data_IF_285194318276
#
_entry.id   IF_285194318276
#
_cell.length_a   1.000
_cell.length_b   1.000
_cell.length_c   1.000
_cell.angle_alpha   90.00
_cell.angle_beta   90.00
_cell.angle_gamma   90.00
#
_symmetry.space_group_name_H-M   'P 1'
#
loop_
_entity.id
_entity.type
_entity.pdbx_description
1 polymer ?
#
# COMPACT_ATOMS: atom_id res chain seq x y z
N UNK A 1 -14.16 -15.42 12.20
CA UNK A 1 -12.51 -15.09 12.05
C UNK A 1 -12.72 -15.55 10.86
N UNK A 2 -11.99 -13.99 10.14
CA UNK A 2 -12.15 -13.87 8.68
C UNK A 2 -11.32 -14.81 7.54
N UNK A 3 -11.66 -15.30 6.64
CA UNK A 3 -11.02 -16.17 5.78
C UNK A 3 -10.23 -15.34 4.95
N UNK A 4 -9.44 -14.92 5.54
CA UNK A 4 -7.95 -13.57 4.86
C UNK A 4 -6.74 -14.38 4.63
N UNK A 5 -6.49 -14.55 3.65
CA UNK A 5 -4.90 -14.81 3.22
C UNK A 5 -3.96 -13.47 3.42
N UNK A 6 -3.11 -13.05 4.62
CA UNK A 6 -2.57 -11.78 4.29
C UNK A 6 -0.59 -12.28 3.11
N UNK A 7 -0.67 -11.68 2.47
CA UNK A 7 0.63 -12.03 1.35
C UNK A 7 1.65 -11.06 1.24
N UNK A 8 2.96 -11.80 1.53
CA UNK A 8 4.25 -10.83 1.23
C UNK A 8 5.05 -11.38 -0.11
N UNK A 9 5.01 -9.95 -0.62
CA UNK A 9 6.56 -10.70 -1.72
C UNK A 9 7.58 -10.78 -1.17
N UNK A 10 8.13 -11.39 -0.92
CA UNK A 10 9.55 -11.68 0.01
C UNK A 10 10.24 -12.10 -1.44
N UNK A 11 11.65 -11.14 -1.55
CA UNK A 11 12.97 -11.21 -2.27
C UNK A 11 14.16 -11.52 -1.36
N UNK A 12 14.86 -13.12 -1.77
CA UNK A 12 15.81 -13.00 -0.76
C UNK A 12 16.83 -13.85 -2.03
N UNK A 13 18.05 -13.32 -2.06
CA UNK A 13 19.02 -13.70 -2.84
C UNK A 13 18.48 -13.67 -3.85
N UNK A 14 18.21 -13.51 -4.63
CA UNK A 14 17.66 -13.08 -5.96
C UNK A 14 15.92 -14.43 -6.15
N UNK A 15 15.97 -15.41 -5.07
CA UNK A 15 14.61 -16.19 -5.38
C UNK A 15 13.18 -15.46 -4.97
N UNK A 16 12.48 -15.29 -5.44
CA UNK A 16 11.48 -14.52 -5.20
C UNK A 16 10.20 -15.81 -4.64
N UNK A 17 9.59 -15.84 -3.15
CA UNK A 17 8.98 -16.19 -2.20
C UNK A 17 7.33 -15.71 -2.10
N UNK A 18 7.01 -16.22 -1.40
CA UNK A 18 5.03 -15.51 -0.83
C UNK A 18 5.25 -16.31 0.36
N UNK A 19 5.26 -14.96 0.90
CA UNK A 19 4.74 -15.35 2.53
C UNK A 19 3.24 -15.66 2.50
N UNK A 20 3.06 -16.08 3.24
CA UNK A 20 1.22 -16.30 3.22
C UNK A 20 1.26 -16.45 4.84
N UNK A 21 0.31 -15.60 5.86
CA UNK A 21 -0.50 -15.26 6.86
C UNK A 21 -1.64 -15.73 6.53
N UNK A 22 -1.98 -16.99 7.19
CA UNK A 22 -3.79 -17.15 7.14
C UNK A 22 -4.50 -16.75 8.50
N UNK A 23 -5.34 -16.30 8.59
CA UNK A 23 -6.01 -15.32 9.65
C UNK A 23 -7.32 -16.45 10.41
N UNK A 24 -7.83 -17.55 9.20
CA UNK A 24 -8.35 -18.74 9.83
C UNK A 24 -7.72 -19.75 11.00
N UNK A 25 -6.64 -19.65 10.57
CA UNK A 25 -6.20 -20.99 11.40
C UNK A 25 -4.61 -20.36 11.82
N UNK A 26 -4.25 -19.04 11.72
CA UNK A 26 -3.22 -18.48 12.50
C UNK A 26 -1.51 -19.13 11.90
N UNK A 27 -1.58 -19.61 11.26
CA UNK A 27 0.05 -20.31 10.33
C UNK A 27 0.68 -19.14 8.94
N UNK A 28 1.67 -19.27 9.53
CA UNK A 28 2.49 -18.92 8.53
C UNK A 28 3.32 -19.57 7.17
N UNK A 29 3.39 -19.25 6.52
CA UNK A 29 3.67 -20.18 5.37
C UNK A 29 4.44 -19.42 4.45
N UNK A 30 6.11 -20.15 4.45
CA UNK A 30 6.97 -19.15 2.78
C UNK A 30 6.92 -20.40 2.08
N UNK A 31 6.17 -19.86 1.03
CA UNK A 31 5.62 -20.57 0.11
C UNK A 31 6.60 -20.51 -1.56
N UNK A 32 7.18 -21.36 -2.29
CA UNK A 32 7.78 -21.14 -3.00
C UNK A 32 7.11 -21.40 -4.63
N UNK A 33 6.69 -21.18 -5.56
CA UNK A 33 5.96 -21.08 -6.74
C UNK A 33 6.80 -21.91 -7.55
N UNK A 34 6.71 -22.95 -8.24
CA UNK A 34 7.47 -22.47 -9.71
C UNK A 34 7.10 -21.46 -10.71
N UNK A 35 6.07 -21.10 -10.73
CA UNK A 35 5.66 -19.47 -11.86
C UNK A 35 6.55 -18.34 -11.23
N UNK A 36 7.65 -18.68 -9.88
CA UNK A 36 7.63 -17.32 -9.92
C UNK A 36 7.33 -16.71 -8.27
N UNK A 37 7.06 -15.08 -8.60
CA UNK A 37 6.82 -14.37 -7.22
C UNK A 37 5.25 -14.86 -7.07
N UNK A 38 4.84 -13.76 -6.31
CA UNK A 38 2.96 -13.55 -6.36
C UNK A 38 2.72 -12.97 -7.83
N UNK A 39 2.93 -11.86 -7.95
CA UNK A 39 2.86 -11.52 -9.45
C UNK A 39 2.65 -12.74 -11.06
N UNK A 40 3.31 -13.41 -10.79
CA UNK A 40 3.60 -14.79 -11.61
C UNK A 40 2.41 -15.75 -11.55
N UNK A 41 2.52 -15.80 -9.71
CA UNK A 41 1.34 -17.02 -9.43
C UNK A 41 0.00 -16.60 -9.74
N UNK A 42 -0.45 -15.09 -9.35
CA UNK A 42 -1.66 -15.02 -9.77
C UNK A 42 -2.10 -14.95 -11.24
N UNK A 43 -1.24 -14.23 -11.89
CA UNK A 43 -1.13 -14.55 -13.42
C UNK A 43 -1.36 -15.85 -14.07
N UNK A 44 -0.90 -16.93 -13.94
CA UNK A 44 -0.90 -18.34 -13.59
C UNK A 44 -2.41 -19.22 -13.68
N UNK A 45 -2.62 -18.72 -12.04
CA UNK A 45 -4.11 -19.03 -11.50
C UNK A 45 -5.51 -18.44 -12.21
N UNK A 46 -5.31 -16.99 -12.40
CA UNK A 46 -6.28 -16.20 -13.36
C UNK A 46 -5.90 -16.75 -15.13
N UNK A 47 -5.17 -17.42 -15.33
CA UNK A 47 -4.88 -18.27 -16.88
C UNK A 47 -5.39 -19.31 -16.88
N UNK A 48 -5.38 -20.29 -15.52
CA UNK A 48 -5.95 -21.58 -15.15
C UNK A 48 -7.23 -21.39 -14.92
N UNK A 49 -8.14 -20.20 -14.59
CA UNK A 49 -9.55 -20.46 -13.74
C UNK A 49 -9.35 -20.78 -12.24
N UNK A 50 -7.84 -20.90 -11.69
CA UNK A 50 -7.62 -21.87 -10.32
C UNK A 50 -8.10 -20.32 -9.40
N UNK A 51 -8.87 -20.84 -8.56
CA UNK A 51 -8.71 -19.76 -7.09
C UNK A 51 -7.43 -19.76 -6.45
N UNK A 52 -7.46 -18.44 -6.09
CA UNK A 52 -6.20 -18.15 -5.93
C UNK A 52 -5.83 -18.62 -4.52
N UNK A 53 -6.86 -18.29 -3.94
CA UNK A 53 -6.64 -18.44 -2.28
C UNK A 53 -6.12 -20.41 -1.77
N UNK A 54 -7.39 -21.03 -2.87
CA UNK A 54 -6.99 -22.71 -2.61
C UNK A 54 -5.31 -22.89 -3.78
N UNK A 55 -5.23 -22.04 -4.42
CA UNK A 55 -4.12 -22.58 -4.87
C UNK A 55 -2.53 -22.20 -3.99
N UNK A 56 -2.57 -20.90 -3.13
CA UNK A 56 -1.82 -20.46 -2.63
C UNK A 56 -1.54 -21.26 -1.51
N UNK A 57 -2.59 -21.70 -0.88
CA UNK A 57 -2.82 -22.78 0.32
C UNK A 57 -2.00 -24.27 -0.26
N UNK A 58 -2.56 -24.66 -1.47
CA UNK A 58 -2.06 -25.56 -1.88
C UNK A 58 -0.15 -25.80 -1.94
N UNK A 59 0.60 -24.55 -2.07
CA UNK A 59 1.56 -24.00 -2.64
C UNK A 59 2.47 -25.24 -1.20
N UNK A 60 3.81 -25.84 -2.07
CA UNK A 60 4.51 -26.57 -0.45
C UNK A 60 5.24 -25.77 -0.07
N UNK A 61 5.49 -25.99 1.75
CA UNK A 61 6.29 -25.39 2.08
C UNK A 61 7.61 -25.56 1.74
N UNK A 62 8.75 -24.43 2.32
CA UNK A 62 9.77 -23.96 1.68
C UNK A 62 10.65 -25.25 2.75
N UNK A 63 11.29 -25.86 2.40
CA UNK A 63 11.78 -26.81 4.00
C UNK A 63 13.16 -26.53 4.15
N UNK A 64 13.45 -25.14 4.08
CA UNK A 64 14.73 -24.40 4.41
C UNK A 64 14.38 -23.08 5.21
N UNK A 65 14.25 -22.53 6.08
CA UNK A 65 14.54 -21.83 7.16
C UNK A 65 14.31 -21.80 8.11
N UNK A 66 14.61 -21.43 9.69
CA UNK A 66 14.38 -21.67 10.79
C UNK A 66 13.22 -20.46 10.99
N UNK A 67 12.02 -20.97 11.87
CA UNK A 67 10.80 -20.13 12.30
C UNK A 67 11.56 -18.55 13.29
N UNK A 68 12.46 -18.63 12.98
CA UNK A 68 12.93 -17.19 13.98
C UNK A 68 13.87 -16.40 12.70
N UNK A 69 13.50 -15.41 12.68
CA UNK A 69 14.26 -14.52 11.37
C UNK A 69 13.38 -13.82 10.56
N UNK A 70 13.64 -12.53 10.72
CA UNK A 70 13.12 -11.45 9.68
C UNK A 70 13.07 -11.71 8.30
N UNK A 71 12.14 -11.17 7.84
CA UNK A 71 12.31 -11.19 6.31
C UNK A 71 13.36 -10.16 5.56
N UNK A 72 14.20 -11.00 5.78
CA UNK A 72 16.07 -10.40 5.21
C UNK A 72 15.48 -10.06 3.67
N UNK A 73 15.34 -8.98 3.51
CA UNK A 73 15.55 -8.50 2.17
C UNK A 73 14.48 -7.02 2.19
N UNK A 74 14.84 -6.09 1.15
CA UNK A 74 14.09 -5.12 0.69
C UNK A 74 12.46 -5.47 0.71
N UNK A 75 11.94 -5.31 1.31
CA UNK A 75 10.13 -5.62 1.01
C UNK A 75 9.92 -5.11 0.33
N UNK A 76 8.57 -5.39 -0.98
CA UNK A 76 8.08 -4.50 -1.96
C UNK A 76 7.03 -4.31 -2.20
N UNK A 77 6.54 -3.23 -2.61
CA UNK A 77 4.99 -3.07 -3.09
C UNK A 77 4.17 -4.64 -3.68
N UNK A 78 3.15 -5.26 -2.73
CA UNK A 78 2.65 -6.67 -3.25
C UNK A 78 2.37 -6.37 -4.17
N UNK A 79 2.28 -7.77 -4.72
CA UNK A 79 2.06 -8.29 -6.42
C UNK A 79 2.48 -7.46 -7.41
N UNK A 80 3.64 -6.46 -7.62
CA UNK A 80 4.08 -5.74 -8.25
C UNK A 80 5.30 -6.24 -9.73
N UNK A 81 5.02 -6.07 -10.34
CA UNK A 81 5.48 -6.42 -11.69
C UNK A 81 7.14 -5.74 -11.66
N UNK A 82 7.77 -6.57 -11.93
CA UNK A 82 8.88 -6.27 -12.63
C UNK A 82 9.25 -4.94 -13.53
N UNK A 83 8.40 -5.14 -14.12
CA UNK A 83 8.15 -3.69 -15.00
C UNK A 83 7.59 -2.85 -14.61
N UNK A 84 7.63 -1.69 -14.58
CA UNK A 84 6.72 -0.76 -13.34
C UNK A 84 5.91 -0.42 -14.83
N UNK A 85 6.11 -0.25 -15.82
CA UNK A 85 5.36 0.02 -16.75
C UNK A 85 3.68 -0.71 -16.94
N UNK A 86 3.57 -1.84 -16.33
CA UNK A 86 3.11 -3.29 -16.15
C UNK A 86 2.33 -2.45 -14.68
N UNK A 87 2.32 -1.86 -13.81
CA UNK A 87 1.93 -1.07 -12.54
C UNK A 87 1.18 0.35 -12.97
N UNK A 88 0.12 0.81 -12.75
CA UNK A 88 -0.72 1.95 -12.55
C UNK A 88 -0.94 2.35 -10.83
N UNK A 89 -0.82 3.95 -10.73
CA UNK A 89 -1.18 4.45 -9.20
C UNK A 89 -2.37 5.17 -9.75
N UNK A 90 -3.21 5.13 -8.78
CA UNK A 90 -4.46 5.79 -8.69
C UNK A 90 -5.16 6.37 -7.34
N UNK A 91 -5.36 7.23 -7.45
CA UNK A 91 -6.48 8.06 -6.30
C UNK A 91 -7.83 8.20 -6.92
N UNK A 92 -8.93 8.06 -6.03
CA UNK A 92 -10.24 8.18 -5.82
C UNK A 92 -10.64 8.57 -4.59
N UNK A 93 -10.76 10.27 -4.98
CA UNK A 93 -11.52 10.76 -3.92
C UNK A 93 -12.76 10.80 -3.65
N UNK A 94 -13.26 10.60 -2.39
CA UNK A 94 -14.82 10.49 -1.87
C UNK A 94 -15.38 11.72 -2.08
N UNK A 95 -17.10 11.06 -2.82
CA UNK A 95 -17.94 12.02 -3.34
C UNK A 95 -18.43 12.79 -2.03
N UNK A 96 -17.98 14.34 -2.52
CA UNK A 96 -19.15 15.21 -1.59
C UNK A 96 -20.54 15.75 -1.94
N UNK A 97 -21.82 16.43 -1.47
CA UNK A 97 -22.53 16.89 -1.82
C UNK A 97 -22.75 17.65 -2.91
N UNK A 98 -21.71 18.52 -3.49
CA UNK A 98 -21.12 19.62 -4.31
C UNK A 98 -19.95 18.64 -4.84
N UNK A 99 -19.39 17.74 -5.60
CA UNK A 99 -18.47 16.79 -6.19
C UNK A 99 -18.79 15.82 -6.41
N UNK A 100 -18.80 15.29 -7.81
CA UNK A 100 -18.55 14.46 -7.87
C UNK A 100 -17.04 13.41 -7.82
N UNK A 101 -17.25 11.71 -7.37
CA UNK A 101 -16.08 11.49 -7.27
C UNK A 101 -14.66 12.15 -8.44
N UNK A 102 -13.73 12.02 -7.83
CA UNK A 102 -12.51 12.37 -8.92
C UNK A 102 -11.65 11.43 -8.63
N UNK A 103 -11.47 11.01 -10.31
CA UNK A 103 -10.49 9.85 -10.27
C UNK A 103 -9.13 10.65 -11.19
N UNK A 104 -7.66 10.33 -10.07
CA UNK A 104 -6.56 11.19 -10.31
C UNK A 104 -5.80 9.85 -11.08
N UNK A 105 -4.63 9.84 -12.14
CA UNK A 105 -3.68 9.39 -12.57
C UNK A 105 -2.52 9.90 -11.67
N UNK A 106 -1.67 9.20 -10.75
CA UNK A 106 -0.53 9.28 -10.09
C UNK A 106 0.45 9.23 -10.85
N UNK A 107 1.05 7.83 -10.98
CA UNK A 107 1.79 7.36 -12.43
C UNK A 107 2.00 5.52 -12.18
N UNK A 108 3.18 5.08 -12.53
CA UNK A 108 3.52 3.75 -12.84
C UNK A 108 4.42 3.24 -11.47
N UNK A 109 4.65 1.96 -11.01
CA UNK A 109 5.42 1.41 -10.43
C UNK A 109 6.64 1.99 -9.97
N UNK A 110 6.89 2.82 -10.36
CA UNK A 110 8.62 3.83 -9.74
C UNK A 110 8.19 4.54 -8.46
N UNK A 111 6.37 5.07 -8.40
CA UNK A 111 5.93 5.75 -7.29
C UNK A 111 6.01 5.08 -6.17
N UNK A 112 5.58 3.89 -5.95
CA UNK A 112 5.26 3.57 -5.27
C UNK A 112 6.53 2.87 -4.33
N UNK A 113 6.55 3.27 -2.96
CA UNK A 113 7.18 3.02 -1.20
C UNK A 113 6.79 2.00 -1.30
N UNK A 114 7.56 1.55 -0.31
CA UNK A 114 6.92 0.67 1.00
C UNK A 114 7.43 0.86 2.20
N UNK A 115 7.41 0.04 3.66
CA UNK A 115 8.40 0.10 4.61
C UNK A 115 9.48 0.65 4.49
N UNK A 116 10.37 1.29 5.47
CA UNK A 116 11.40 2.17 5.28
C UNK A 116 12.22 3.16 4.27
N UNK A 117 11.29 2.49 2.93
CA UNK A 117 11.89 3.56 1.93
C UNK A 117 11.43 5.40 2.14
N UNK A 118 12.36 6.18 2.01
CA UNK A 118 12.35 7.51 1.75
C UNK A 118 11.04 8.02 0.64
N UNK A 119 10.21 8.99 1.22
CA UNK A 119 9.58 9.50 0.01
C UNK A 119 9.81 11.01 -0.41
N UNK A 120 10.69 10.78 -1.67
CA UNK A 120 10.79 11.68 -2.05
C UNK A 120 9.91 12.93 -2.83
N UNK A 121 10.31 14.05 -2.22
CA UNK A 121 9.21 15.73 -2.66
C UNK A 121 10.27 15.81 -3.78
N UNK A 122 9.43 16.22 -4.80
CA UNK A 122 10.36 17.31 -5.69
C UNK A 122 10.19 18.57 -5.35
N UNK A 123 11.33 19.11 -6.37
CA UNK A 123 11.92 20.80 -5.67
C UNK A 123 10.35 22.32 -6.08
N UNK A 124 10.02 21.38 -6.66
CA UNK A 124 8.17 22.17 -7.45
C UNK A 124 7.12 22.32 -6.51
N UNK A 125 7.21 21.27 -5.27
CA UNK A 125 6.11 21.18 -4.64
C UNK A 125 6.02 22.63 -3.57
N UNK A 126 4.89 23.06 -3.56
CA UNK A 126 4.56 24.28 -2.77
C UNK A 126 4.31 23.53 -1.56
N UNK A 127 4.05 22.06 -1.40
CA UNK A 127 3.48 21.73 -0.14
C UNK A 127 3.59 20.17 0.29
N UNK A 128 3.24 19.95 1.42
CA UNK A 128 3.81 18.16 1.57
C UNK A 128 3.15 17.85 2.51
N UNK A 129 1.97 17.16 2.27
CA UNK A 129 0.43 16.54 2.83
C UNK A 129 0.67 15.08 2.79
N UNK A 130 0.11 14.36 3.94
CA UNK A 130 -0.38 12.92 3.46
C UNK A 130 -1.67 12.44 3.66
N UNK A 131 -2.18 11.08 3.12
CA UNK A 131 -4.07 10.95 3.34
C UNK A 131 -3.45 9.48 3.49
N UNK A 132 -3.59 8.95 4.61
CA UNK A 132 -3.91 7.49 5.09
C UNK A 132 -4.75 7.18 4.31
N UNK A 133 -4.94 5.66 3.64
CA UNK A 133 -6.27 5.06 3.49
C UNK A 133 -5.92 3.50 2.84
N UNK A 134 -6.74 2.84 2.12
CA UNK A 134 -7.00 1.49 1.81
C UNK A 134 -6.73 1.72 0.71
N UNK A 135 -5.68 1.23 -0.15
CA UNK A 135 -4.87 0.78 -1.55
C UNK A 135 -5.98 -0.65 -2.45
N UNK A 136 -6.81 -0.32 -3.07
CA UNK A 136 -7.21 -1.72 -3.87
C UNK A 136 -6.40 -1.93 -4.60
N UNK A 137 -6.23 -3.57 -5.02
CA UNK A 137 -5.05 -4.21 -5.62
C UNK A 137 -6.10 -4.68 -6.69
N UNK A 138 -5.70 -4.16 -8.23
CA UNK A 138 -6.46 -5.70 -9.31
C UNK A 138 -5.32 -5.50 -9.97
N UNK A 139 -5.90 -7.24 -10.88
CA UNK A 139 -4.40 -7.52 -11.70
C UNK A 139 -5.64 -7.80 -12.96
N UNK A 140 -5.24 -7.37 -14.09
CA UNK A 140 -5.62 -7.69 -15.35
C UNK A 140 -5.19 -8.88 -15.70
N UNK A 141 -6.46 -9.75 -16.11
CA UNK A 141 -5.66 -11.17 -16.47
C UNK A 141 -5.33 -11.28 -17.90
N UNK A 142 -5.29 -12.00 -18.37
CA UNK A 142 -4.92 -12.44 -20.12
C UNK A 142 -5.89 -12.63 -20.97
N UNK A 143 -7.24 -12.13 -20.41
CA UNK A 143 -8.26 -12.52 -21.03
C UNK A 143 -8.97 -10.68 -21.33
N UNK A 144 -7.94 -9.63 -20.62
CA UNK A 144 -8.65 -8.10 -20.05
C UNK A 144 -9.43 -8.33 -19.10
N UNK A 145 -9.92 -9.01 -18.71
CA UNK A 145 -10.34 -8.66 -17.23
C UNK A 145 -9.82 -7.90 -16.54
N UNK A 146 -10.68 -7.23 -15.51
CA UNK A 146 -10.49 -6.44 -14.34
C UNK A 146 -10.57 -7.35 -13.42
N UNK A 147 -9.41 -7.94 -12.37
CA UNK A 147 -9.69 -9.14 -11.35
C UNK A 147 -9.37 -8.26 -9.66
N UNK A 148 -10.39 -7.68 -8.77
CA UNK A 148 -9.95 -7.36 -8.01
C UNK A 148 -9.41 -8.79 -7.37
N UNK A 149 -7.86 -8.61 -6.46
CA UNK A 149 -6.72 -9.49 -5.34
C UNK A 149 -7.69 -9.32 -4.40
N UNK A 150 -7.39 -8.09 -4.10
CA UNK A 150 -7.37 -7.62 -2.83
C UNK A 150 -7.05 -6.17 -2.14
N UNK A 151 -6.50 -5.63 -0.68
CA UNK A 151 -6.58 -4.68 -0.53
C UNK A 151 -4.91 -4.54 0.45
N UNK A 152 -4.72 -3.20 0.38
CA UNK A 152 -3.55 -3.12 1.32
C UNK A 152 -3.62 -1.35 2.20
N UNK A 153 -3.03 -1.65 2.72
CA UNK A 153 -3.02 0.01 3.51
C UNK A 153 -1.51 1.44 3.06
N UNK A 154 -1.71 2.27 2.46
CA UNK A 154 -0.78 3.14 2.17
C UNK A 154 -1.05 4.75 2.40
N UNK A 155 -0.42 5.37 2.32
CA UNK A 155 -0.18 6.92 2.97
C UNK A 155 0.12 7.66 1.27
N UNK A 156 -1.12 8.31 0.52
CA UNK A 156 -0.87 9.17 -0.41
C UNK A 156 -0.01 10.12 0.08
N UNK A 157 1.05 10.96 -0.44
CA UNK A 157 1.46 12.17 -0.62
C UNK A 157 0.83 12.88 -1.85
N UNK A 158 0.31 14.35 -1.80
CA UNK A 158 -0.04 15.65 -2.55
C UNK A 158 0.14 16.54 -1.91
N UNK A 159 0.26 17.34 -2.66
CA UNK A 159 0.50 19.06 -2.38
C UNK A 159 -0.63 19.88 -2.51
N UNK A 160 -1.42 20.36 -0.90
CA UNK A 160 -2.09 20.83 -0.93
C UNK A 160 -2.28 21.86 -1.46
N UNK A 161 -1.14 23.00 -1.09
CA UNK A 161 -1.27 24.47 -2.18
C UNK A 161 -1.70 24.75 -3.64
N UNK A 162 -0.95 23.62 -3.81
CA UNK A 162 -1.02 23.51 -5.24
C UNK A 162 -2.61 23.15 -6.00
N UNK A 163 -2.89 22.13 -5.27
CA UNK A 163 -4.27 21.52 -5.42
C UNK A 163 -5.54 22.71 -5.63
N UNK A 164 -5.11 23.77 -4.71
CA UNK A 164 -6.59 24.42 -4.59
C UNK A 164 -6.34 25.78 -5.57
N UNK A 165 -5.38 25.70 -6.14
CA UNK A 165 -5.10 26.68 -7.35
C UNK A 165 -6.36 26.77 -8.89
N UNK A 166 -6.40 25.38 -9.14
CA UNK A 166 -7.34 25.45 -10.37
C UNK A 166 -7.67 23.67 -10.31
N UNK A 167 -8.56 23.42 -11.28
CA UNK A 167 -8.17 22.06 -11.64
C UNK A 167 -7.33 21.27 -12.63
N UNK A 168 -6.30 22.12 -13.20
CA UNK A 168 -4.98 21.54 -13.70
C UNK A 168 -4.00 21.43 -12.62
N UNK A 169 -4.26 22.48 -11.63
CA UNK A 169 -2.78 22.28 -10.06
C UNK A 169 -3.42 20.77 -9.18
N UNK A 170 -4.73 20.96 -8.85
CA UNK A 170 -5.52 19.76 -8.48
C UNK A 170 -4.61 18.59 -9.20
N UNK A 171 -4.71 18.53 -10.51
CA UNK A 171 -4.26 16.94 -11.01
C UNK A 171 -2.92 17.43 -10.75
N UNK A 172 -1.86 17.95 -11.25
CA UNK A 172 -0.70 18.01 -10.89
C UNK A 172 0.15 17.53 -9.62
N UNK A 173 -0.91 17.98 -8.75
CA UNK A 173 -0.56 18.19 -6.79
C UNK A 173 -0.65 16.51 -6.31
N UNK A 174 -1.66 15.28 -7.34
CA UNK A 174 -1.54 14.31 -7.13
C UNK A 174 -0.34 13.74 -7.67
N UNK A 175 0.74 13.98 -8.61
CA UNK A 175 2.18 13.26 -8.88
C UNK A 175 3.16 13.32 -8.38
N UNK A 176 3.40 12.59 -7.09
CA UNK A 176 3.76 12.26 -6.20
C UNK A 176 3.94 10.22 -5.97
N UNK A 177 5.11 10.84 -5.04
CA UNK A 177 5.20 9.42 -4.33
C UNK A 177 3.98 8.63 -3.59
N UNK A 178 4.17 7.23 -3.25
CA UNK A 178 3.31 6.98 -2.24
C UNK A 178 3.41 5.68 -1.46
N UNK A 179 3.31 5.77 -0.63
CA UNK A 179 3.58 4.08 0.09
C UNK A 179 2.56 3.43 0.28
N UNK A 180 2.82 2.35 0.69
CA UNK A 180 2.15 1.10 0.40
C UNK A 180 2.61 -0.30 1.52
N UNK A 181 1.72 -0.91 2.51
CA UNK A 181 2.30 -1.74 3.29
C UNK A 181 2.87 -2.85 2.38
N UNK A 182 4.52 -3.72 2.48
CA UNK A 182 4.26 -4.48 2.03
C UNK A 182 3.52 -6.11 1.94
N UNK A 183 2.39 -6.03 2.92
CA UNK A 183 1.19 -6.96 3.04
C UNK A 183 -0.19 -6.52 1.66
N UNK A 184 -0.40 -7.71 1.33
CA UNK A 184 -1.84 -7.55 0.41
C UNK A 184 -2.74 -8.84 0.77
N UNK A 185 -3.89 -8.55 1.80
CA UNK A 185 -4.73 -8.94 2.12
C UNK A 185 -6.08 -9.33 0.78
N UNK A 186 -6.16 -10.78 0.83
CA UNK A 186 -7.19 -11.14 -0.05
C UNK A 186 -7.97 -11.21 -0.14
N UNK A 187 -8.87 -10.49 -1.19
CA UNK A 187 -10.28 -10.63 -0.92
C UNK A 187 -10.73 -9.29 -0.68
N UNK A 188 -12.44 -9.63 0.30
CA UNK A 188 -13.20 -7.82 0.11
C UNK A 188 -12.62 -7.65 1.79
N UNK A 189 -12.39 -6.13 1.74
CA UNK A 189 -12.43 -5.99 3.43
C UNK A 189 -13.79 -5.75 4.06
N UNK A 190 -13.96 -6.73 5.35
CA UNK A 190 -15.11 -7.27 6.07
C UNK A 190 -15.48 -6.50 7.25
N UNK A 191 -14.34 -5.74 7.26
CA UNK A 191 -15.04 -4.51 8.95
C UNK A 191 -14.17 -3.03 9.10
N UNK A 192 -14.87 -1.88 9.14
CA UNK A 192 -14.11 -0.62 9.24
C UNK A 192 -13.22 -0.92 10.02
N UNK A 193 -11.87 0.19 9.37
CA UNK A 193 -10.71 -0.05 10.25
C UNK A 193 -10.49 1.08 10.79
N UNK A 194 -9.70 1.70 11.54
CA UNK A 194 -9.16 2.70 12.17
C UNK A 194 -7.25 2.57 11.86
N UNK A 195 -7.15 3.37 11.11
CA UNK A 195 -5.86 4.24 10.22
C UNK A 195 -5.29 5.68 11.29
N UNK A 196 -4.20 4.86 12.17
CA UNK A 196 -3.86 5.63 12.87
C UNK A 196 -2.18 6.61 12.37
N UNK A 197 -2.44 8.01 12.18
CA UNK A 197 -1.23 8.77 11.89
C UNK A 197 -0.33 9.05 12.43
N UNK A 198 1.06 9.19 12.38
CA UNK A 198 1.80 9.78 13.82
C UNK A 198 3.02 10.62 12.85
N UNK A 199 3.39 11.89 13.32
CA UNK A 199 4.13 12.44 12.15
C UNK A 199 5.17 12.91 13.77
N UNK A 200 6.52 12.18 13.86
CA UNK A 200 7.05 12.28 14.11
C UNK A 200 8.54 13.93 13.81
N UNK A 201 9.17 14.66 14.57
CA UNK A 201 10.37 15.14 13.66
C UNK A 201 11.22 15.18 14.83
N UNK A 202 12.73 15.11 14.55
CA UNK A 202 13.92 14.81 15.51
C UNK A 202 13.69 14.05 16.14
N UNK A 203 12.59 13.25 16.41
CA UNK A 203 12.41 12.34 17.33
C UNK A 203 11.58 12.87 18.88
N UNK A 204 10.70 13.65 18.48
CA UNK A 204 9.73 14.07 18.81
C UNK A 204 8.10 13.81 18.24
N UNK A 205 7.23 13.45 18.68
CA UNK A 205 5.68 13.73 18.33
C UNK A 205 4.90 14.45 17.99
N UNK A 206 5.09 15.68 16.60
CA UNK A 206 4.29 16.04 16.25
C UNK A 206 3.07 16.06 16.06
N UNK A 207 2.37 15.12 15.73
CA UNK A 207 0.69 14.71 15.79
C UNK A 207 1.00 13.53 15.88
N UNK A 208 -0.71 13.12 16.16
CA UNK A 208 -1.11 11.47 15.84
C UNK A 208 -2.78 11.56 15.72
N UNK A 209 -2.94 11.59 14.94
CA UNK A 209 -4.41 11.38 14.34
C UNK A 209 -5.10 9.78 13.82
N UNK A 210 -6.46 10.05 14.17
CA UNK A 210 -7.25 8.24 13.51
C UNK A 210 -8.01 8.86 12.94
N UNK A 211 -8.06 8.18 12.09
CA UNK A 211 -9.35 7.96 10.83
C UNK A 211 -9.58 6.49 10.60
N UNK A 212 -11.22 7.17 10.42
CA UNK A 212 -12.12 6.15 10.83
C UNK A 212 -13.03 5.88 9.06
N UNK A 213 -12.39 4.22 8.58
CA UNK A 213 -12.43 4.39 7.34
C UNK A 213 -13.97 3.06 7.04
N UNK A 214 -15.00 3.61 7.27
CA UNK A 214 -16.33 3.03 7.22
C UNK A 214 -16.16 2.31 5.64
N UNK A 215 -17.04 0.77 6.29
CA UNK A 215 -16.66 -0.68 5.41
C UNK A 215 -18.01 -0.01 4.39
N UNK A 216 -19.07 0.45 4.16
CA UNK A 216 -19.89 0.52 3.42
C UNK A 216 -19.61 1.96 2.70
N UNK A 217 -19.16 2.52 3.34
CA UNK A 217 -18.26 4.03 2.32
C UNK A 217 -17.14 3.25 1.46
N UNK A 218 -16.29 2.06 1.76
CA UNK A 218 -15.47 1.41 1.09
C UNK A 218 -16.30 0.47 0.24
N UNK A 219 -17.21 0.08 0.22
CA UNK A 219 -17.54 -0.22 -0.81
C UNK A 219 -18.50 0.16 -1.97
N UNK A 220 -18.84 1.08 -1.43
CA UNK A 220 -19.05 2.39 -2.24
C UNK A 220 -18.28 2.81 -3.57
N UNK A 221 -17.03 3.38 -2.77
CA UNK A 221 -15.83 3.74 -3.72
C UNK A 221 -15.22 3.13 -4.13
N UNK A 222 -15.07 1.47 -3.50
CA UNK A 222 -14.66 0.58 -4.51
C UNK A 222 -15.25 0.00 -5.30
N UNK A 223 -16.68 -0.33 -5.60
CA UNK A 223 -17.46 -0.81 -6.70
C UNK A 223 -17.22 0.82 -7.76
N UNK A 224 -17.61 1.85 -7.16
CA UNK A 224 -17.19 2.97 -8.40
C UNK A 224 -15.37 2.75 -9.47
N UNK A 225 -14.29 2.39 -8.42
CA UNK A 225 -12.70 2.45 -8.90
C UNK A 225 -13.13 1.56 -9.96
N UNK A 226 -13.81 0.28 -9.33
CA UNK A 226 -13.82 -0.73 -10.18
C UNK A 226 -14.22 -0.62 -12.21
N UNK A 227 -16.07 0.19 -11.54
CA UNK A 227 -16.23 0.04 -12.77
C UNK A 227 -15.78 1.42 -13.86
N UNK A 228 -15.15 2.29 -13.08
CA UNK A 228 -14.31 3.42 -13.70
C UNK A 228 -13.37 2.74 -14.44
N UNK A 229 -12.22 1.71 -14.06
CA UNK A 229 -11.31 1.10 -14.56
C UNK A 229 -12.04 -0.14 -16.23
N UNK A 230 -13.15 -0.91 -15.81
CA UNK A 230 -14.07 -1.61 -16.74
C UNK A 230 -14.30 -1.18 -17.79
N UNK A 231 -14.69 0.68 -17.60
CA UNK A 231 -15.42 1.08 -19.05
C UNK A 231 -14.16 1.75 -20.05
N UNK A 232 -13.03 1.26 -19.80
CA UNK A 232 -11.83 2.47 -20.28
C UNK A 232 -10.65 0.90 -20.80
N UNK A 233 -10.22 0.89 -21.94
CA UNK A 233 -9.87 -0.18 -22.74
C UNK A 233 -8.17 -0.17 -22.08
N UNK A 234 -8.01 0.73 -22.23
CA UNK A 234 -6.65 1.64 -21.57
C UNK A 234 -6.24 0.79 -20.29
N UNK A 235 -6.79 1.10 -19.50
CA UNK A 235 -6.77 0.20 -17.88
C UNK A 235 -6.64 -1.27 -18.31
N UNK A 236 -7.39 -2.20 -19.11
CA UNK A 236 -7.61 -3.75 -19.55
C UNK A 236 -6.50 -4.17 -20.20
N UNK A 237 -5.22 -3.97 -19.96
CA UNK A 237 -3.91 -4.31 -20.29
C UNK A 237 -3.63 -5.36 -19.91
N UNK A 238 -3.22 -6.63 -20.69
CA UNK A 238 -3.33 -7.67 -19.68
C UNK A 238 -1.74 -7.79 -18.77
N UNK A 239 -1.44 -8.42 -17.76
CA UNK A 239 -0.88 -8.24 -17.01
C UNK A 239 -0.67 -7.08 -16.22
N UNK A 240 -1.35 -6.20 -16.50
CA UNK A 240 -1.12 -4.71 -15.78
C UNK A 240 -1.52 -4.75 -13.97
N UNK A 241 -1.02 -4.71 -13.57
CA UNK A 241 -1.74 -4.13 -12.07
C UNK A 241 -1.94 -2.84 -11.70
N UNK A 242 -3.17 -2.59 -11.03
CA UNK A 242 -3.96 -1.35 -10.56
C UNK A 242 -3.28 -1.07 -9.19
N UNK A 243 -3.11 -0.13 -8.44
CA UNK A 243 -3.47 0.38 -7.02
C UNK A 243 -3.78 1.64 -7.34
N UNK A 244 -5.43 1.27 -6.42
CA UNK A 244 -5.95 2.28 -6.63
C UNK A 244 -6.24 2.92 -5.09
N UNK A 245 -5.88 3.97 -4.44
CA UNK A 245 -5.81 4.74 -3.12
C UNK A 245 -7.09 5.52 -3.19
N UNK A 246 -7.94 4.71 -1.67
CA UNK A 246 -9.20 5.17 -1.23
C UNK A 246 -8.46 5.89 0.28
N UNK A 247 -8.31 7.27 0.19
CA UNK A 247 -8.21 8.14 0.95
C UNK A 247 -9.17 7.72 2.53
N UNK A 248 -8.78 7.25 3.37
CA UNK A 248 -10.08 7.30 4.74
C UNK A 248 -10.66 8.49 5.21
N UNK A 249 -9.96 9.73 4.98
CA UNK A 249 -10.56 11.30 5.08
C UNK A 249 -10.47 11.89 3.95
N UNK A 250 -11.26 12.88 4.27
CA UNK A 250 -11.19 14.57 3.51
C UNK A 250 -10.57 15.63 4.12
N UNK A 251 -10.64 15.10 5.44
CA UNK A 251 -9.72 16.25 6.51
C UNK A 251 -8.27 16.06 6.41
N UNK A 252 -7.40 17.04 5.26
CA UNK A 252 -6.41 17.31 5.33
C UNK A 252 -5.40 17.59 7.01
N UNK A 253 -4.84 16.83 7.12
CA UNK A 253 -3.60 17.54 8.49
C UNK A 253 -3.47 19.05 7.94
N UNK A 254 -3.49 19.66 9.01
CA UNK A 254 -2.90 21.34 8.95
C UNK A 254 -1.73 20.94 9.43
N UNK A 255 -0.86 20.10 9.88
CA UNK A 255 0.81 20.01 9.80
C UNK A 255 1.14 19.72 8.41
N UNK A 256 1.98 20.56 7.88
CA UNK A 256 2.70 20.45 6.80
C UNK A 256 3.84 19.85 7.04
N UNK A 257 3.85 18.79 6.45
CA UNK A 257 5.32 18.00 6.28
C UNK A 257 6.57 18.31 5.80
N UNK A 258 7.36 18.37 6.44
CA UNK A 258 8.89 18.80 6.05
C UNK A 258 10.16 17.76 5.81
N UNK A 259 11.20 17.72 5.02
CA UNK A 259 12.79 17.00 5.09
C UNK A 259 12.66 16.54 6.42
N UNK A 260 13.08 15.02 6.38
CA UNK A 260 13.57 14.97 7.73
C UNK A 260 12.32 13.96 8.47
N UNK A 261 10.73 14.20 8.34
CA UNK A 261 9.82 13.94 9.01
C UNK A 261 9.90 12.06 8.90
N UNK A 262 9.69 12.11 9.67
CA UNK A 262 8.73 10.82 9.94
C UNK A 262 7.70 10.29 10.17
N UNK A 263 6.67 9.57 8.97
CA UNK A 263 5.45 9.68 8.98
C UNK A 263 4.78 7.91 9.04
N UNK A 264 4.39 7.09 10.04
CA UNK A 264 3.69 6.64 10.63
C UNK A 264 2.40 6.10 9.97
N UNK A 265 2.02 5.19 10.09
CA UNK A 265 0.47 4.18 9.06
C UNK A 265 0.55 3.53 10.64
N UNK A 266 -0.55 2.90 11.30
CA UNK A 266 -0.80 1.40 12.06
C UNK A 266 -2.19 1.62 11.79
N UNK A 267 -2.73 0.19 11.92
CA UNK A 267 -3.87 -0.11 11.62
C UNK A 267 -4.33 -1.40 12.36
N UNK A 268 -4.16 -1.37 13.91
CA UNK A 268 -4.76 -2.49 14.67
C UNK A 268 -4.94 -3.75 14.06
N UNK A 269 -6.51 -3.30 13.62
CA UNK A 269 -7.50 -4.13 13.10
C UNK A 269 -6.51 -5.51 12.12
N UNK A 270 -5.88 -4.89 11.63
CA UNK A 270 -5.30 -5.81 10.75
C UNK A 270 -3.46 -6.27 10.87
N UNK A 271 -3.67 -5.36 11.87
CA UNK A 271 -1.69 -5.37 12.68
C UNK A 271 -0.50 -5.62 11.82
N UNK A 272 -1.44 -3.81 10.39
CA UNK A 272 -0.54 -3.47 9.57
C UNK A 272 0.41 -1.95 9.82
N UNK A 273 1.14 -1.74 9.15
CA UNK A 273 1.06 -0.24 9.51
C UNK A 273 2.95 -0.26 8.62
N UNK A 274 2.97 1.06 8.13
CA UNK A 274 4.65 1.06 7.57
C UNK A 274 5.02 2.93 8.10
N UNK A 275 6.40 2.59 8.23
CA UNK A 275 7.19 4.15 8.46
C UNK A 275 8.18 4.79 7.10
N UNK A 276 7.89 5.82 6.52
CA UNK A 276 8.26 6.49 6.03
C UNK A 276 9.31 7.81 6.35
N UNK A 277 10.22 7.97 6.00
CA UNK A 277 10.70 9.34 6.12
C UNK A 277 10.43 10.34 4.96
N UNK A 278 10.33 11.56 4.87
CA UNK A 278 9.89 12.73 4.10
C UNK A 278 10.99 13.08 3.73
N UNK A 279 11.49 13.08 2.53
CA UNK A 279 12.97 13.11 1.64
C UNK A 279 12.84 14.84 0.86
N UNK A 280 12.90 16.06 0.86
CA UNK A 280 13.08 16.43 -0.22
C UNK A 280 14.34 17.04 -0.57
N UNK A 281 14.08 16.71 -1.77
CA UNK A 281 15.32 16.64 -2.95
C UNK A 281 16.31 17.77 -2.96
N UNK A 282 15.82 18.91 -3.21
CA UNK A 282 16.67 19.76 -3.35
C UNK A 282 17.65 19.95 -1.55
N UNK A 283 17.19 19.25 -0.75
CA UNK A 283 18.02 19.32 1.05
C UNK A 283 18.92 18.33 0.96
N UNK A 284 18.16 17.28 0.19
CA UNK A 284 18.93 15.64 0.35
C UNK A 284 20.50 15.92 0.61
N UNK A 285 20.82 16.66 -0.60
CA UNK A 285 22.56 16.90 -0.89
C UNK A 285 23.50 18.23 0.44
N UNK A 286 22.23 18.44 1.04
CA UNK A 286 22.76 19.85 2.08
C UNK A 286 22.12 19.06 3.69
N UNK A 287 21.22 18.52 3.64
CA UNK A 287 21.37 17.89 4.89
C UNK A 287 21.09 16.19 4.79
N UNK A 288 21.87 15.67 4.56
CA UNK A 288 21.61 14.36 4.37
C UNK A 288 21.11 13.60 5.41
N UNK A 289 19.84 12.90 4.75
CA UNK A 289 19.29 11.97 6.22
C UNK A 289 19.81 10.85 6.63
N UNK A 290 20.21 10.87 7.99
CA UNK A 290 20.92 9.07 8.55
C UNK A 290 20.10 8.19 8.24
N UNK A 291 20.63 7.14 7.48
CA UNK A 291 19.77 5.45 7.31
C UNK A 291 19.64 5.70 8.90
N UNK A 292 18.79 5.47 9.75
CA UNK A 292 18.51 5.14 10.99
C UNK A 292 18.28 3.70 10.70
N UNK A 293 18.77 2.75 11.48
CA UNK A 293 18.35 1.61 11.49
C UNK A 293 16.79 1.19 11.74
N UNK A 294 16.59 0.56 10.90
CA UNK A 294 14.74 0.15 11.28
C UNK A 294 14.42 0.59 12.54
N UNK A 295 13.42 1.53 13.35
CA UNK A 295 13.13 1.83 14.53
C UNK A 295 12.23 1.05 14.62
N UNK A 296 12.41 -0.22 15.45
CA UNK A 296 11.93 -1.24 15.89
C UNK A 296 10.44 -0.74 16.51
N UNK A 297 9.35 -0.61 15.84
CA UNK A 297 8.34 0.19 16.59
C UNK A 297 8.61 -0.06 17.72
N UNK A 298 8.81 1.49 18.39
CA UNK A 298 8.74 2.09 20.21
C UNK A 298 7.42 2.20 20.44
N UNK A 299 7.04 1.39 20.86
CA UNK A 299 5.17 1.16 21.64
C UNK A 299 5.51 1.69 22.71
N UNK A 300 5.01 3.15 23.03
CA UNK A 300 4.34 3.57 24.26
C UNK A 300 3.08 2.50 25.24
N UNK A 301 4.01 1.61 25.93
CA UNK A 301 3.10 1.32 27.05
C UNK A 301 1.49 1.00 26.57
N UNK A 302 1.17 0.34 26.45
CA UNK A 302 -0.07 -1.01 27.20
C UNK A 302 -0.14 -2.13 27.17
N UNK A 303 -0.88 -2.75 27.69
CA UNK A 303 -0.59 -3.56 28.72
C UNK A 303 -0.76 -4.93 28.04
N UNK A 304 0.11 -6.29 28.02
CA UNK A 304 0.49 -7.52 27.75
C UNK A 304 -1.10 -8.37 26.93
N UNK A 305 -1.10 -8.01 25.74
CA UNK A 305 -1.35 -9.02 25.27
C UNK A 305 -0.64 -9.93 23.99
N UNK A 306 -0.21 -11.31 24.19
CA UNK A 306 1.12 -11.90 23.43
C UNK A 306 0.68 -11.04 21.98
N UNK A 307 2.00 -10.37 21.22
CA UNK A 307 2.18 -10.28 19.77
C UNK A 307 2.82 -11.58 19.35
N UNK A 308 1.67 -12.31 18.49
CA UNK A 308 2.89 -12.88 17.38
C UNK A 308 3.39 -12.20 16.13
N UNK A 309 4.63 -12.71 16.27
CA UNK A 309 5.57 -12.03 15.50
C UNK A 309 5.26 -12.40 13.85
N UNK A 310 5.22 -11.85 13.22
CA UNK A 310 4.84 -12.22 11.33
C UNK A 310 6.31 -12.65 10.95
#
# INVERSE_FOLDING_TARGET
>A
MDDYLLLLDVCHKDQRAIGLFDFHNGQSLRALSEHGGLYETLQFCARRHLSWSEHLRSLPAHPRLPVEGLVQGPLRPPLKPSDNLLAQVCEVTLNTPHTHQGWFYKGNGNLLKTDGEALTIPYHALSISSQPGVVCVYLVDHFKQLRFVGFSLGQDIHDPLLSRQDASSCAQSRLRQCAITPALILGELQHSLSLNVRVERQGAQLSYLSYHLDLQNWWAIRKYSQTFLEQHEQFLQPGMVHYVFHSASRRENELQLQHGDWLDLDCPELELGLSNQVSEEELLHLYPLESQPHRGRAHGTRPTRLRQHY
#
